data_IF_231438333537
#
_entry.id   IF_231438333537
#
_cell.length_a   1.000
_cell.length_b   1.000
_cell.length_c   1.000
_cell.angle_alpha   90.00
_cell.angle_beta   90.00
_cell.angle_gamma   90.00
#
_symmetry.space_group_name_H-M   'P 1'
#
loop_
_entity.id
_entity.type
_entity.pdbx_description
1 polymer ?
#
# COMPACT_ATOMS: atom_id res chain seq x y z
N UNK A 1 -27.89 1.13 -1.87
CA UNK A 1 -27.36 0.47 -1.00
C UNK A 1 -27.54 1.40 0.49
N UNK A 2 -28.42 1.22 1.98
CA UNK A 2 -28.70 2.41 2.82
C UNK A 2 -28.76 1.47 4.43
N UNK A 3 -28.32 1.71 5.28
CA UNK A 3 -28.58 1.69 6.86
C UNK A 3 -28.28 -0.02 6.69
N UNK A 4 -27.32 -0.54 6.19
CA UNK A 4 -27.24 -1.70 5.86
C UNK A 4 -25.69 -2.15 6.78
N UNK A 5 -25.55 -3.59 6.80
CA UNK A 5 -24.51 -3.88 7.07
C UNK A 5 -24.15 -5.09 6.40
N UNK A 6 -23.26 -5.20 5.79
CA UNK A 6 -22.87 -6.11 4.58
C UNK A 6 -21.18 -6.48 4.38
N UNK A 7 -21.30 -7.46 4.34
CA UNK A 7 -19.76 -8.33 3.96
C UNK A 7 -19.65 -9.14 2.75
N UNK A 8 -18.48 -9.02 1.45
CA UNK A 8 -18.70 -9.61 0.27
C UNK A 8 -17.36 -9.77 0.13
N UNK A 9 -16.81 -11.22 -0.21
CA UNK A 9 -15.74 -11.95 -0.39
C UNK A 9 -14.95 -11.19 -1.80
N UNK A 10 -15.73 -10.57 -2.91
CA UNK A 10 -15.34 -9.93 -4.02
C UNK A 10 -15.69 -8.50 -4.32
N UNK A 11 -15.85 -8.25 -5.37
CA UNK A 11 -16.04 -6.69 -5.64
C UNK A 11 -17.39 -6.11 -5.02
N UNK A 12 -17.70 -4.63 -5.15
CA UNK A 12 -19.39 -4.28 -4.78
C UNK A 12 -18.98 -3.03 -5.91
N UNK A 13 -20.24 -3.22 -6.45
CA UNK A 13 -20.40 -2.28 -7.01
C UNK A 13 -22.06 -1.85 -7.14
N UNK A 14 -21.91 -0.53 -6.83
CA UNK A 14 -23.55 0.18 -6.61
C UNK A 14 -23.49 1.80 -6.90
N UNK A 15 -24.81 2.23 -7.08
CA UNK A 15 -24.69 3.99 -7.67
C UNK A 15 -25.00 4.36 -6.20
N UNK A 16 -25.18 4.21 -5.07
CA UNK A 16 -25.20 5.35 -3.86
C UNK A 16 -24.97 4.08 -2.77
N UNK A 17 -24.01 4.47 -1.50
CA UNK A 17 -23.74 3.83 -0.20
C UNK A 17 -24.07 4.67 1.06
N UNK A 18 -25.25 4.48 1.68
CA UNK A 18 -25.42 5.13 2.45
C UNK A 18 -25.11 4.86 4.05
N UNK A 19 -24.80 5.82 5.43
CA UNK A 19 -25.33 5.55 6.60
C UNK A 19 -24.78 4.06 6.40
N UNK A 20 -23.96 3.12 6.22
CA UNK A 20 -23.96 1.62 6.27
C UNK A 20 -22.47 1.67 6.86
N UNK A 21 -22.54 -0.30 6.80
CA UNK A 21 -21.08 -0.50 7.37
C UNK A 21 -20.46 -1.62 6.40
N UNK A 22 -19.76 -1.59 5.85
CA UNK A 22 -20.14 -2.32 4.66
C UNK A 22 -18.48 -2.71 4.29
N UNK A 23 -18.09 -4.22 4.25
CA UNK A 23 -16.95 -4.72 4.29
C UNK A 23 -16.42 -5.49 2.94
N UNK A 24 -15.98 -5.33 2.10
CA UNK A 24 -15.39 -6.05 0.77
C UNK A 24 -14.24 -6.77 0.86
N UNK A 25 -13.47 -7.64 0.13
CA UNK A 25 -12.48 -8.07 0.40
C UNK A 25 -11.47 -8.11 -0.71
N UNK A 26 -12.20 -7.33 -1.52
CA UNK A 26 -11.32 -6.92 -3.15
C UNK A 26 -11.96 -5.49 -3.31
N UNK A 27 -12.90 -4.42 -3.90
CA UNK A 27 -12.63 -3.31 -4.28
C UNK A 27 -14.34 -2.81 -4.22
N UNK A 28 -14.28 -1.99 -3.81
CA UNK A 28 -15.58 -1.10 -4.24
C UNK A 28 -15.70 0.30 -4.99
N UNK A 29 -16.61 0.06 -6.03
CA UNK A 29 -17.17 1.06 -6.82
C UNK A 29 -18.31 1.65 -7.16
N UNK A 30 -18.05 2.92 -6.62
CA UNK A 30 -19.45 3.66 -6.10
C UNK A 30 -19.89 4.69 -7.13
N UNK A 31 -20.30 3.69 -8.60
CA UNK A 31 -20.43 4.85 -9.60
C UNK A 31 -22.08 4.97 -10.25
N UNK A 32 -22.49 5.59 -10.88
CA UNK A 32 -23.77 6.01 -11.65
C UNK A 32 -24.03 7.52 -11.68
N UNK A 33 -25.74 7.01 -11.68
CA UNK A 33 -26.37 8.53 -11.86
C UNK A 33 -26.08 9.73 -10.69
N UNK A 34 -25.54 9.01 -9.41
CA UNK A 34 -24.99 9.81 -8.52
C UNK A 34 -23.68 9.58 -7.61
N UNK A 35 -23.46 8.05 -8.21
CA UNK A 35 -21.86 7.60 -7.53
C UNK A 35 -21.55 8.16 -6.31
N UNK A 36 -22.04 8.11 -4.82
CA UNK A 36 -21.66 8.80 -3.78
C UNK A 36 -21.80 7.49 -2.74
N UNK A 37 -20.79 7.77 -1.97
CA UNK A 37 -20.55 6.95 -0.25
C UNK A 37 -20.71 8.16 0.36
N UNK A 38 -21.61 7.99 1.52
CA UNK A 38 -22.66 9.19 2.40
C UNK A 38 -22.39 8.56 3.88
N UNK A 39 -21.72 9.08 5.02
CA UNK A 39 -21.49 8.46 5.74
C UNK A 39 -21.58 7.01 6.24
N UNK A 40 -21.06 6.73 7.69
CA UNK A 40 -21.07 4.81 7.97
C UNK A 40 -19.16 4.67 7.79
N UNK A 41 -19.21 3.73 7.61
CA UNK A 41 -18.16 2.95 7.89
C UNK A 41 -17.88 1.81 6.32
N UNK A 42 -16.56 2.02 5.56
CA UNK A 42 -16.05 0.91 4.37
C UNK A 42 -14.91 0.60 4.62
N UNK A 43 -14.88 -0.64 4.38
CA UNK A 43 -13.64 -1.57 4.30
C UNK A 43 -13.59 -2.39 3.11
N UNK A 44 -12.04 -1.97 2.09
CA UNK A 44 -11.83 -2.40 1.08
C UNK A 44 -10.54 -3.21 1.27
N UNK A 45 -10.26 -4.75 0.53
CA UNK A 45 -8.68 -5.08 0.43
C UNK A 45 -8.17 -4.17 -0.15
N UNK A 46 -8.51 -3.83 -1.70
CA UNK A 46 -7.47 -3.16 -2.65
C UNK A 46 -8.12 -1.33 -2.90
N UNK A 47 -9.34 -1.40 -3.26
CA UNK A 47 -9.35 -0.03 -3.28
C UNK A 47 -10.53 0.45 -3.60
N UNK A 48 -11.40 1.91 -2.71
CA UNK A 48 -12.45 2.32 -2.73
C UNK A 48 -12.10 3.36 -3.73
N UNK A 49 -13.60 3.32 -4.73
CA UNK A 49 -13.61 4.66 -5.81
C UNK A 49 -14.76 4.65 -5.74
N UNK A 50 -15.00 6.36 -5.85
CA UNK A 50 -16.51 6.97 -5.66
C UNK A 50 -16.54 8.43 -7.02
N UNK A 51 -17.45 8.37 -7.40
CA UNK A 51 -17.64 9.88 -7.74
C UNK A 51 -17.58 11.14 -6.98
N UNK A 52 -18.57 10.92 -5.81
CA UNK A 52 -18.07 11.98 -4.61
C UNK A 52 -18.53 10.89 -3.53
N UNK A 53 -17.10 11.41 -2.27
CA UNK A 53 -17.15 10.78 -1.52
C UNK A 53 -17.62 11.78 0.30
N UNK A 54 -18.66 11.49 0.65
CA UNK A 54 -18.39 12.55 2.31
C UNK A 54 -20.08 13.21 1.60
N UNK A 55 -20.30 14.43 2.09
CA UNK A 55 -21.64 15.25 1.76
C UNK A 55 -21.10 16.47 2.43
N UNK A 56 -22.12 17.21 1.95
CA UNK A 56 -21.89 18.75 2.92
C UNK A 56 -22.97 19.06 4.23
N UNK A 57 -23.41 18.26 4.12
CA UNK A 57 -23.99 18.23 5.51
C UNK A 57 -22.70 17.26 6.66
N UNK A 58 -21.55 17.07 6.19
CA UNK A 58 -20.56 17.09 6.71
C UNK A 58 -20.43 15.86 7.69
N UNK A 59 -21.58 14.56 7.30
CA UNK A 59 -21.93 13.54 8.08
C UNK A 59 -20.28 12.74 8.18
N UNK A 60 -19.76 12.07 8.62
CA UNK A 60 -18.68 11.58 9.70
C UNK A 60 -18.87 10.13 8.42
N UNK A 61 -17.71 10.37 7.66
CA UNK A 61 -17.65 9.01 6.37
C UNK A 61 -15.78 8.73 6.44
N UNK A 62 -15.44 7.13 6.90
CA UNK A 62 -14.63 6.22 7.13
C UNK A 62 -14.17 5.06 6.33
N UNK A 63 -13.15 5.52 5.57
CA UNK A 63 -12.95 4.42 4.73
C UNK A 63 -11.19 3.89 4.82
N UNK A 64 -11.20 2.90 5.17
CA UNK A 64 -10.38 1.83 5.46
C UNK A 64 -9.77 0.79 4.09
N UNK A 65 -8.53 1.26 3.96
CA UNK A 65 -8.05 0.24 2.98
C UNK A 65 -6.94 -1.19 3.81
N UNK A 66 -7.18 -2.40 3.64
CA UNK A 66 -6.51 -3.52 4.36
C UNK A 66 -5.37 -4.08 3.37
N UNK A 67 -4.44 -4.57 4.19
CA UNK A 67 -3.75 -5.14 3.09
C UNK A 67 -4.36 -6.56 2.74
N UNK A 68 -4.19 -7.63 2.26
CA UNK A 68 -4.70 -9.22 2.25
C UNK A 68 -3.63 -9.43 3.24
N UNK A 69 -3.82 -10.62 4.33
CA UNK A 69 -3.23 -11.20 5.01
C UNK A 69 -2.05 -11.45 4.38
N UNK A 70 -1.97 -12.45 3.06
CA UNK A 70 -1.14 -12.92 2.06
C UNK A 70 -0.32 -11.58 1.76
N UNK A 71 -0.07 -10.82 0.88
CA UNK A 71 0.34 -9.98 0.67
C UNK A 71 0.99 -9.26 1.51
N UNK A 72 0.93 -9.01 3.04
CA UNK A 72 1.25 -8.58 4.05
C UNK A 72 2.60 -9.40 4.44
N UNK A 73 2.12 -10.77 4.41
CA UNK A 73 2.88 -11.94 4.31
C UNK A 73 4.19 -11.90 3.72
N UNK A 74 3.82 -11.53 2.42
CA UNK A 74 5.32 -11.87 1.21
C UNK A 74 5.94 -10.74 1.67
N UNK A 75 5.07 -9.72 1.63
CA UNK A 75 5.99 -8.22 1.80
C UNK A 75 7.28 -8.42 2.91
N UNK A 76 6.93 -8.83 3.94
CA UNK A 76 7.26 -9.12 5.38
C UNK A 76 8.53 -9.99 5.25
N UNK A 77 7.91 -11.61 4.52
CA UNK A 77 8.77 -11.74 3.91
C UNK A 77 10.32 -11.29 3.25
N UNK A 78 9.76 -10.90 2.04
CA UNK A 78 10.90 -10.84 1.65
C UNK A 78 11.84 -9.77 2.15
N UNK A 79 11.06 -8.52 3.01
CA UNK A 79 11.89 -7.55 3.41
C UNK A 79 12.89 -8.44 4.70
N UNK A 80 12.46 -9.23 5.00
CA UNK A 80 13.46 -10.17 6.38
C UNK A 80 14.64 -10.81 5.08
N UNK A 81 14.13 -11.66 3.99
CA UNK A 81 15.07 -12.06 3.31
C UNK A 81 16.04 -11.88 2.78
N UNK A 82 15.88 -10.45 2.71
CA UNK A 82 16.75 -8.89 2.24
C UNK A 82 17.69 -8.27 2.95
N UNK A 83 17.14 -8.43 4.35
CA UNK A 83 18.06 -7.85 5.62
C UNK A 83 19.01 -9.24 5.70
N UNK A 84 18.60 -10.61 5.74
CA UNK A 84 19.46 -11.58 6.32
C UNK A 84 20.34 -11.56 5.02
N UNK A 85 20.27 -11.96 4.32
CA UNK A 85 21.61 -11.77 3.18
C UNK A 85 22.41 -10.68 3.03
N UNK A 86 21.91 -10.03 3.14
CA UNK A 86 22.52 -8.61 3.46
C UNK A 86 23.40 -8.45 4.91
N UNK A 87 23.05 -9.04 5.56
CA UNK A 87 23.54 -9.64 7.03
C UNK A 87 25.23 -10.08 6.43
N UNK A 88 24.59 -11.12 5.48
CA UNK A 88 25.42 -12.68 6.16
C UNK A 88 26.66 -12.12 4.44
N UNK A 89 26.24 -11.03 3.83
CA UNK A 89 27.51 -10.80 3.43
C UNK A 89 28.32 -10.02 3.58
N UNK A 90 27.91 -9.16 4.05
CA UNK A 90 28.43 -8.27 5.38
C UNK A 90 29.42 -8.98 6.34
N UNK A 91 29.53 -10.48 6.92
CA UNK A 91 29.84 -11.65 7.60
C UNK A 91 31.15 -11.94 6.49
N UNK A 92 30.78 -12.69 5.76
CA UNK A 92 31.47 -12.89 4.25
C UNK A 92 32.22 -12.21 3.86
N UNK A 93 32.10 -10.93 3.98
CA UNK A 93 32.96 -9.97 3.19
C UNK A 93 34.04 -9.42 4.44
N UNK A 94 34.09 -9.85 5.73
CA UNK A 94 35.12 -9.63 6.84
C UNK A 94 35.39 -10.76 6.65
N UNK A 95 35.19 -11.90 6.57
CA UNK A 95 36.33 -13.35 6.43
C UNK A 95 36.73 -12.64 5.25
N UNK A 96 36.61 -11.95 3.91
CA UNK A 96 37.50 -11.98 3.42
C UNK A 96 38.53 -10.74 3.37
N UNK A 97 38.65 -10.08 4.77
CA UNK A 97 39.35 -8.94 5.09
C UNK A 97 40.39 -9.29 6.39
N UNK A 98 39.94 -10.79 6.44
CA UNK A 98 41.16 -11.76 7.42
C UNK A 98 41.81 -12.46 6.74
N UNK A 99 42.88 -12.23 6.28
CA UNK A 99 44.32 -13.05 5.35
C UNK A 99 45.07 -13.68 6.11
N UNK A 100 45.52 -12.79 7.25
CA UNK A 100 46.29 -12.83 8.29
C UNK A 100 46.61 -14.54 8.70
N UNK A 101 48.08 -14.81 8.70
CA UNK A 101 48.36 -16.26 8.74
C UNK A 101 47.92 -17.54 7.89
N UNK A 102 47.60 -17.22 7.00
CA UNK A 102 47.02 -18.20 5.84
C UNK A 102 48.09 -18.34 4.73
N UNK A 103 48.15 -19.36 4.79
CA UNK A 103 49.09 -19.52 3.20
C UNK A 103 48.37 -19.07 1.62
N UNK A 104 48.93 -18.57 0.47
CA UNK A 104 48.40 -18.11 -0.69
C UNK A 104 47.86 -18.73 -1.21
N UNK A 105 47.95 -19.95 -1.14
CA UNK A 105 47.19 -21.04 -1.82
C UNK A 105 45.98 -21.68 -1.14
N UNK A 106 45.73 -21.74 -0.03
CA UNK A 106 44.67 -22.20 0.72
C UNK A 106 43.85 -20.67 0.62
N UNK A 107 44.63 -19.24 0.60
CA UNK A 107 43.58 -18.00 1.05
C UNK A 107 43.24 -17.78 -0.75
N UNK A 108 43.68 -18.32 -1.40
CA UNK A 108 43.24 -18.12 -3.37
C UNK A 108 41.77 -19.36 -2.93
N UNK A 109 42.13 -20.44 -2.33
CA UNK A 109 40.28 -20.96 -2.47
C UNK A 109 39.44 -20.29 -1.80
N UNK A 110 39.62 -19.69 -0.35
CA UNK A 110 38.77 -19.14 0.16
C UNK A 110 38.43 -18.15 -0.01
N UNK A 111 38.86 -17.12 -1.20
CA UNK A 111 38.24 -16.19 -1.78
C UNK A 111 37.79 -16.62 -2.60
N UNK A 112 37.76 -17.46 -3.83
CA UNK A 112 36.66 -18.11 -5.20
C UNK A 112 35.91 -18.39 -4.22
N UNK A 113 35.60 -18.87 -3.88
CA UNK A 113 34.58 -19.89 -2.38
C UNK A 113 33.84 -18.98 -2.17
N UNK A 114 34.49 -17.64 -1.48
CA UNK A 114 33.63 -16.89 -0.80
C UNK A 114 33.00 -15.89 -1.57
N UNK A 115 33.34 -15.54 -2.68
CA UNK A 115 33.16 -14.13 -3.69
C UNK A 115 32.05 -15.52 -4.23
N UNK A 116 31.79 -16.61 -4.78
CA UNK A 116 30.90 -17.21 -5.41
C UNK A 116 29.90 -16.98 -4.92
N UNK A 117 29.91 -17.39 -3.02
CA UNK A 117 28.60 -17.38 -2.32
C UNK A 117 27.77 -15.81 -1.86
N UNK A 118 28.82 -14.91 -1.93
CA UNK A 118 28.40 -13.31 -2.15
C UNK A 118 27.69 -12.72 -3.54
N UNK A 119 28.65 -13.14 -4.17
CA UNK A 119 27.69 -13.39 -5.97
C UNK A 119 26.33 -13.79 -6.06
N UNK A 120 25.97 -15.43 -5.15
CA UNK A 120 25.15 -16.04 -5.22
C UNK A 120 23.60 -14.95 -4.11
N UNK A 121 24.33 -14.70 -3.49
CA UNK A 121 23.45 -13.93 -2.53
C UNK A 121 23.26 -12.42 -2.69
N UNK A 122 23.83 -12.08 -3.34
CA UNK A 122 23.60 -10.49 -4.23
C UNK A 122 22.71 -10.95 -5.13
N UNK A 123 22.45 -12.10 -6.17
CA UNK A 123 21.64 -12.40 -6.48
C UNK A 123 19.84 -12.83 -6.41
N UNK A 124 19.89 -13.29 -5.16
CA UNK A 124 18.96 -13.75 -4.45
C UNK A 124 18.42 -12.06 -4.21
N UNK A 125 19.16 -11.10 -3.44
CA UNK A 125 18.87 -9.70 -3.16
C UNK A 125 18.27 -9.28 -4.03
N UNK A 126 19.06 -8.77 -5.29
CA UNK A 126 18.37 -8.50 -6.75
C UNK A 126 17.08 -9.25 -6.91
N UNK A 127 16.29 -10.35 -6.73
CA UNK A 127 15.22 -10.72 -7.35
C UNK A 127 14.13 -10.33 -6.08
N UNK A 128 14.09 -10.34 -4.83
CA UNK A 128 13.60 -10.19 -3.97
C UNK A 128 13.35 -8.83 -3.82
N UNK A 129 14.03 -7.80 -4.15
CA UNK A 129 13.70 -6.78 -4.03
C UNK A 129 12.92 -6.30 -5.51
N UNK A 130 13.12 -6.54 -6.55
CA UNK A 130 12.56 -6.56 -7.89
C UNK A 130 11.06 -6.88 -7.16
N UNK A 131 10.89 -8.41 -6.89
CA UNK A 131 9.63 -8.70 -6.34
C UNK A 131 9.00 -8.03 -5.11
N UNK A 132 9.84 -7.07 -4.09
CA UNK A 132 9.35 -6.11 -3.73
C UNK A 132 8.50 -5.16 -4.46
N UNK A 133 9.39 -4.27 -5.13
CA UNK A 133 9.47 -3.37 -6.24
C UNK A 133 7.77 -3.56 -7.23
N UNK A 134 7.89 -4.59 -7.35
CA UNK A 134 6.58 -4.97 -8.25
C UNK A 134 5.39 -5.10 -7.49
N UNK A 135 5.45 -5.69 -6.33
CA UNK A 135 4.27 -5.55 -5.34
C UNK A 135 4.16 -3.78 -4.90
N UNK A 136 4.91 -3.42 -4.24
CA UNK A 136 4.71 -2.01 -4.05
C UNK A 136 4.79 -1.11 -5.26
N UNK A 137 4.45 -1.16 -6.50
CA UNK A 137 4.13 -0.50 -7.52
C UNK A 137 2.52 -0.72 -8.36
N UNK A 138 2.60 -2.29 -7.98
CA UNK A 138 1.13 -2.37 -8.08
C UNK A 138 -0.17 -1.87 -7.24
N UNK A 139 0.52 -1.70 -5.67
CA UNK A 139 -0.19 -1.32 -4.86
C UNK A 139 0.04 0.32 -5.15
N UNK A 140 0.73 0.85 -5.36
CA UNK A 140 0.52 2.39 -6.14
C UNK A 140 -0.65 2.51 -7.12
N UNK A 141 -0.19 1.42 -7.90
CA UNK A 141 -1.54 1.68 -9.57
C UNK A 141 -2.97 1.12 -8.50
N UNK A 142 -2.71 0.24 -7.91
CA UNK A 142 -4.38 -0.54 -7.77
C UNK A 142 -4.57 0.08 -6.45
N UNK A 143 -4.18 0.50 -4.89
CA UNK A 143 -4.70 0.47 -3.47
C UNK A 143 -4.43 2.17 -3.47
N UNK A 144 -5.79 2.56 -3.72
CA UNK A 144 -6.05 4.03 -3.48
C UNK A 144 -7.61 4.31 -2.63
N UNK A 145 -7.72 4.88 -2.29
CA UNK A 145 -9.04 5.53 -2.01
C UNK A 145 -9.30 7.04 -3.01
N UNK A 146 -10.01 7.03 -4.12
CA UNK A 146 -10.31 7.85 -5.05
C UNK A 146 -11.67 8.42 -4.69
N UNK A 147 -11.72 9.74 -4.64
CA UNK A 147 -12.81 10.35 -5.56
C UNK A 147 -12.51 11.12 -7.04
N UNK A 148 -13.82 11.13 -7.48
CA UNK A 148 -13.43 11.37 -9.24
C UNK A 148 -13.65 12.74 -9.39
N UNK A 149 -14.82 13.14 -8.40
CA UNK A 149 -15.30 14.80 -8.80
C UNK A 149 -14.76 15.29 -7.14
N UNK A 150 -15.21 14.70 -6.14
CA UNK A 150 -15.39 15.93 -4.72
C UNK A 150 -15.52 14.85 -3.55
N UNK A 151 -14.12 14.99 -2.78
CA UNK A 151 -13.78 14.35 -1.24
C UNK A 151 -14.48 15.84 -0.22
N UNK A 152 -15.54 15.22 0.09
CA UNK A 152 -15.82 16.39 1.10
C UNK A 152 -14.98 16.37 2.38
N UNK A 153 -15.61 17.37 3.36
CA UNK A 153 -14.94 17.18 4.65
C UNK A 153 -15.61 15.98 5.97
N UNK A 154 -14.92 16.42 6.74
CA UNK A 154 -15.21 15.04 7.88
C UNK A 154 -15.20 13.74 7.32
N UNK A 155 -14.03 13.67 6.19
CA UNK A 155 -13.16 12.33 5.91
C UNK A 155 -12.63 11.85 6.95
N UNK A 156 -12.40 10.51 7.02
CA UNK A 156 -11.33 9.72 7.62
C UNK A 156 -11.46 8.52 6.89
N UNK A 157 -9.43 8.56 6.76
CA UNK A 157 -9.21 7.45 5.50
C UNK A 157 -8.03 6.88 6.27
N UNK A 158 -8.19 5.49 6.37
CA UNK A 158 -6.70 4.34 6.78
C UNK A 158 -6.14 3.79 5.27
N UNK A 159 -4.73 4.06 5.44
CA UNK A 159 -4.72 3.25 4.17
C UNK A 159 -3.28 2.16 5.30
N UNK A 160 -3.33 0.77 5.67
CA UNK A 160 -2.91 -0.19 5.97
C UNK A 160 -2.32 1.05 7.24
N UNK A 161 -2.78 1.11 8.18
CA UNK A 161 -2.47 1.54 9.41
C UNK A 161 -2.26 3.36 9.58
N UNK A 162 -1.67 3.81 8.28
CA UNK A 162 -1.68 4.78 8.13
C UNK A 162 -2.79 5.87 7.86
N UNK A 163 -3.51 7.11 8.72
CA UNK A 163 -4.36 7.74 9.01
C UNK A 163 -4.25 8.62 8.08
N UNK A 164 -5.20 9.63 7.74
CA UNK A 164 -5.37 10.87 7.15
C UNK A 164 -7.02 10.85 7.64
N UNK A 165 -6.82 12.44 7.80
CA UNK A 165 -8.42 12.82 8.26
C UNK A 165 -8.07 14.24 7.76
N UNK A 166 -9.29 14.72 7.08
CA UNK A 166 -9.79 16.02 6.25
C UNK A 166 -11.16 16.18 7.11
N UNK A 167 -10.84 17.48 8.05
CA UNK A 167 -12.07 17.69 8.58
C UNK A 167 -12.73 18.96 7.58
N UNK A 168 -12.06 19.53 7.46
CA UNK A 168 -12.48 20.94 7.08
C UNK A 168 -12.56 21.69 5.59
N UNK A 169 -11.67 20.57 4.62
CA UNK A 169 -11.56 21.49 3.54
C UNK A 169 -12.28 20.39 2.53
N UNK A 170 -12.69 20.89 1.28
CA UNK A 170 -13.21 19.92 0.62
C UNK A 170 -11.94 19.92 -1.22
N UNK A 171 -12.01 18.99 -1.05
CA UNK A 171 -10.72 18.72 -2.58
C UNK A 171 -12.00 18.26 -3.77
N UNK A 172 -11.31 18.52 -5.00
CA UNK A 172 -12.35 18.35 -5.82
C UNK A 172 -11.94 16.87 -6.26
N UNK A 173 -11.01 16.61 -7.67
CA UNK A 173 -10.94 15.21 -7.65
C UNK A 173 -9.50 14.72 -7.09
N UNK A 174 -9.87 13.71 -6.33
CA UNK A 174 -8.39 13.46 -5.85
C UNK A 174 -8.24 11.97 -5.44
N UNK A 175 -6.73 11.73 -5.33
CA UNK A 175 -6.38 10.55 -4.89
C UNK A 175 -5.65 10.31 -4.03
N UNK A 176 -5.60 9.50 -2.96
CA UNK A 176 -4.96 9.02 -1.82
C UNK A 176 -4.67 7.56 -1.56
N UNK A 177 -3.48 7.37 -1.34
CA UNK A 177 -2.50 6.67 -1.62
C UNK A 177 -1.50 6.42 -0.94
N UNK A 178 -0.59 5.06 -0.95
CA UNK A 178 0.60 5.16 0.30
C UNK A 178 2.02 5.03 -0.55
N UNK A 179 2.79 6.02 0.10
CA UNK A 179 4.21 5.91 -0.67
C UNK A 179 5.15 6.03 0.67
N UNK A 180 5.76 5.02 0.30
CA UNK A 180 6.58 4.71 1.45
C UNK A 180 6.52 4.70 3.09
N UNK A 181 5.05 3.92 3.36
CA UNK A 181 4.48 4.09 4.47
C UNK A 181 3.75 5.12 4.77
N UNK A 182 3.90 6.42 4.04
CA UNK A 182 3.24 7.63 4.45
C UNK A 182 2.17 8.08 3.55
N UNK A 183 0.90 8.46 4.01
CA UNK A 183 -0.25 8.79 3.01
C UNK A 183 0.26 10.16 1.92
N UNK A 184 0.07 9.71 0.83
CA UNK A 184 0.40 10.51 -0.23
C UNK A 184 -1.02 11.21 -0.89
N UNK A 185 -1.53 12.53 -1.67
CA UNK A 185 -2.58 13.43 -1.62
C UNK A 185 -2.48 13.83 -2.79
N UNK A 186 -3.41 13.19 -3.93
CA UNK A 186 -2.79 14.13 -4.89
C UNK A 186 -4.67 14.63 -5.70
N UNK A 187 -4.41 16.21 -5.37
CA UNK A 187 -5.46 16.77 -5.84
C UNK A 187 -5.42 17.33 -6.94
N UNK A 188 -6.64 17.08 -8.37
CA UNK A 188 -6.69 17.62 -9.64
C UNK A 188 -7.98 18.70 -9.43
N UNK A 189 -7.76 19.83 -10.08
CA UNK A 189 -8.49 20.99 -9.72
C UNK A 189 -8.91 21.54 -8.57
N UNK A 190 -8.30 22.75 -7.92
CA UNK A 190 -8.33 24.01 -7.22
C UNK A 190 -9.81 24.74 -7.31
N UNK A 191 -10.75 24.66 -6.60
CA UNK A 191 -11.46 25.43 -6.43
C UNK A 191 -10.93 27.07 -6.38
N UNK A 192 -11.25 27.55 -7.65
CA UNK A 192 -11.39 29.03 -7.82
C UNK A 192 -12.65 29.21 -6.73
N UNK A 193 -12.02 29.99 -5.66
CA UNK A 193 -12.98 30.55 -5.18
C UNK A 193 -13.70 31.65 -6.03
N UNK A 194 -15.22 31.28 -6.40
CA UNK A 194 -15.91 32.84 -6.68
C UNK A 194 -16.83 32.86 -5.41
#
# INVERSE_FOLDING_TARGET
>A
MENAEVLVKGNIYADVVMNSKVECWESMFIFGSRGRIVGGEYWAGNKIEADEIGNEANVYTALRLFPSVGEDRKRKNFTLQVKEASSMINELSKILEQREGIDDAAWRIVVVRVSYLIKYLDKHIEDWQDRLRKIQEWNRQNRMVRAMEVLHSNIYIELNSAPFRNRHERFGRTKIYLVGGNIDVITEGKDRND
#
